data_IF_977216544188
#
_entry.id   IF_977216544188
#
_cell.length_a   1.000
_cell.length_b   1.000
_cell.length_c   1.000
_cell.angle_alpha   90.00
_cell.angle_beta   90.00
_cell.angle_gamma   90.00
#
_symmetry.space_group_name_H-M   'P 1'
#
loop_
_entity.id
_entity.type
_entity.pdbx_description
1 polymer ?
#
# COMPACT_ATOMS: atom_id res chain seq x y z
N UNK A 1 20.68 30.02 -16.43
CA UNK A 1 19.50 28.97 -16.67
C UNK A 1 19.47 27.91 -16.07
N UNK A 2 18.98 27.72 -14.57
CA UNK A 2 18.49 25.77 -14.30
C UNK A 2 18.22 25.35 -15.13
N UNK A 3 19.34 24.62 -16.26
CA UNK A 3 18.26 23.38 -16.61
C UNK A 3 17.34 21.93 -15.54
N UNK A 4 15.98 22.44 -15.59
CA UNK A 4 15.41 21.51 -14.63
C UNK A 4 14.85 20.56 -15.94
N UNK A 5 15.28 19.11 -15.70
CA UNK A 5 15.09 18.03 -16.13
C UNK A 5 13.73 17.31 -15.52
N UNK A 6 12.77 17.64 -16.08
CA UNK A 6 11.02 17.38 -15.18
C UNK A 6 11.04 15.11 -15.31
N UNK A 7 11.05 14.43 -14.00
CA UNK A 7 10.67 13.60 -13.98
C UNK A 7 9.56 13.05 -14.62
N UNK A 8 9.35 11.65 -14.96
CA UNK A 8 8.25 10.90 -15.17
C UNK A 8 6.61 11.67 -14.69
N UNK A 9 7.22 11.25 -13.16
CA UNK A 9 6.28 12.21 -12.52
C UNK A 9 5.33 13.53 -13.18
N UNK A 10 6.46 14.64 -13.17
CA UNK A 10 6.04 15.66 -13.29
C UNK A 10 5.46 16.05 -14.87
N UNK A 11 5.74 14.86 -16.12
CA UNK A 11 5.68 15.25 -16.98
C UNK A 11 4.06 14.55 -17.57
N UNK A 12 3.34 13.89 -16.13
CA UNK A 12 1.99 13.01 -16.30
C UNK A 12 1.41 14.20 -15.45
N UNK A 13 1.55 15.13 -14.87
CA UNK A 13 1.28 16.43 -14.51
C UNK A 13 0.89 17.08 -15.22
N UNK A 14 2.10 17.63 -16.18
CA UNK A 14 1.86 18.04 -17.50
C UNK A 14 0.77 17.64 -18.48
N UNK A 15 0.73 16.54 -18.41
CA UNK A 15 -0.62 15.90 -19.35
C UNK A 15 -1.73 16.11 -18.43
N UNK A 16 -2.17 16.05 -17.05
CA UNK A 16 -3.42 16.60 -16.41
C UNK A 16 -3.84 18.06 -16.74
N UNK A 17 -2.73 18.91 -16.80
CA UNK A 17 -2.91 20.19 -17.61
C UNK A 17 -3.54 20.24 -18.39
N UNK A 18 -2.65 19.38 -19.92
CA UNK A 18 -3.05 19.52 -21.06
C UNK A 18 -4.46 19.08 -20.90
N UNK A 19 -5.50 17.86 -20.27
CA UNK A 19 -6.13 17.28 -20.60
C UNK A 19 -8.08 18.16 -20.26
N UNK A 20 -7.54 18.91 -19.12
CA UNK A 20 -7.90 20.20 -18.74
C UNK A 20 -8.30 21.32 -19.69
N UNK A 21 -7.28 21.30 -20.30
CA UNK A 21 -7.44 22.68 -21.28
C UNK A 21 -8.04 21.52 -22.76
N UNK A 22 -8.69 20.96 -22.81
CA UNK A 22 -9.30 20.20 -23.37
C UNK A 22 -8.36 19.69 -25.02
N UNK A 23 -7.22 19.01 -24.28
CA UNK A 23 -6.01 19.21 -25.43
C UNK A 23 -6.47 17.62 -25.80
N UNK A 24 -6.26 17.29 -27.25
CA UNK A 24 -6.23 15.92 -27.24
C UNK A 24 -4.94 15.29 -26.71
N UNK A 25 -4.65 13.89 -27.13
CA UNK A 25 -3.65 13.13 -26.45
C UNK A 25 -2.32 13.39 -27.02
N UNK A 26 -2.69 13.43 -28.84
CA UNK A 26 -1.74 13.75 -29.75
C UNK A 26 -1.27 15.00 -29.72
N UNK A 27 -2.04 15.90 -29.38
CA UNK A 27 -1.49 17.68 -29.34
C UNK A 27 -0.72 17.66 -28.01
N UNK A 28 -0.99 16.99 -27.01
CA UNK A 28 -0.25 16.56 -25.89
C UNK A 28 1.22 16.22 -25.55
N UNK A 29 1.42 14.86 -26.74
CA UNK A 29 2.44 14.39 -26.59
C UNK A 29 3.52 15.44 -27.23
N UNK A 30 2.57 16.48 -28.74
CA UNK A 30 3.17 17.07 -29.20
C UNK A 30 3.78 18.69 -28.34
N UNK A 31 3.11 18.93 -27.84
CA UNK A 31 4.02 20.14 -26.37
C UNK A 31 4.87 19.68 -25.88
N UNK A 32 4.76 18.30 -25.50
CA UNK A 32 5.54 17.79 -24.29
C UNK A 32 7.11 17.24 -25.03
N UNK A 33 7.20 17.17 -26.40
CA UNK A 33 8.34 17.25 -27.31
C UNK A 33 9.03 17.98 -27.89
N UNK A 34 7.77 19.07 -27.90
CA UNK A 34 8.23 20.56 -28.33
C UNK A 34 9.27 21.17 -26.96
N UNK A 35 8.35 21.20 -25.35
CA UNK A 35 9.22 21.81 -24.49
C UNK A 35 10.30 20.72 -23.85
N UNK A 36 10.13 19.51 -23.78
CA UNK A 36 11.46 18.37 -23.06
C UNK A 36 12.09 17.53 -24.22
N UNK A 37 11.69 17.32 -25.50
CA UNK A 37 12.65 16.62 -26.64
C UNK A 37 12.18 15.26 -26.62
N UNK A 38 13.77 14.71 -26.28
CA UNK A 38 13.91 13.37 -26.15
C UNK A 38 13.21 12.93 -24.46
N UNK A 39 13.33 13.97 -23.59
CA UNK A 39 13.06 13.37 -22.31
C UNK A 39 11.86 13.32 -22.37
N UNK A 40 10.68 14.14 -23.09
CA UNK A 40 9.23 13.82 -23.02
C UNK A 40 8.32 12.48 -22.91
N UNK A 41 7.17 12.17 -22.25
CA UNK A 41 6.49 10.70 -22.40
C UNK A 41 6.67 10.48 -23.85
N UNK A 42 6.55 9.39 -24.27
CA UNK A 42 6.02 8.40 -25.68
C UNK A 42 4.92 8.63 -25.55
N UNK A 43 4.74 8.61 -27.42
CA UNK A 43 3.23 8.78 -27.97
C UNK A 43 1.83 7.92 -26.94
N UNK A 44 2.19 6.59 -26.67
CA UNK A 44 1.85 5.59 -26.62
C UNK A 44 1.68 5.82 -25.20
N UNK A 45 2.30 6.13 -24.29
CA UNK A 45 1.94 6.53 -22.77
C UNK A 45 0.92 7.63 -22.74
N UNK A 46 1.23 8.79 -23.69
CA UNK A 46 0.28 9.68 -23.64
C UNK A 46 -1.15 9.56 -23.82
N UNK A 47 -1.44 8.71 -24.96
CA UNK A 47 -2.26 7.98 -25.08
C UNK A 47 -3.37 7.03 -23.43
N UNK A 48 -2.31 6.46 -23.65
CA UNK A 48 -2.58 5.70 -22.52
C UNK A 48 -3.16 6.61 -20.68
N UNK A 49 -2.51 7.68 -20.67
CA UNK A 49 -2.89 8.19 -19.53
C UNK A 49 -4.24 9.42 -19.89
N UNK A 50 -3.99 9.39 -21.11
CA UNK A 50 -5.39 10.34 -21.47
C UNK A 50 -6.87 9.56 -21.56
N UNK A 51 -6.87 7.54 -21.77
CA UNK A 51 -7.67 6.47 -21.15
C UNK A 51 -8.16 6.86 -19.64
N UNK A 52 -6.91 6.61 -18.91
CA UNK A 52 -7.13 6.97 -17.56
C UNK A 52 -7.94 8.22 -16.97
N UNK A 53 -7.50 9.29 -17.55
CA UNK A 53 -7.75 10.71 -17.18
C UNK A 53 -9.74 10.81 -17.65
N UNK A 54 -9.57 10.39 -19.01
CA UNK A 54 -11.28 9.95 -19.25
C UNK A 54 -12.07 9.21 -18.34
N UNK A 55 -11.71 8.18 -17.40
CA UNK A 55 -12.59 7.24 -17.08
C UNK A 55 -12.34 7.94 -15.42
N UNK A 56 -11.85 9.08 -15.13
CA UNK A 56 -12.15 9.66 -13.62
C UNK A 56 -10.79 9.28 -12.97
N UNK A 57 -9.82 8.66 -13.76
CA UNK A 57 -8.18 8.60 -13.02
C UNK A 57 -7.13 9.30 -12.79
N UNK A 58 -6.92 10.24 -11.96
CA UNK A 58 -6.21 11.48 -12.39
C UNK A 58 -5.15 10.75 -11.25
N UNK A 59 -4.84 9.51 -10.95
CA UNK A 59 -3.64 9.58 -10.33
C UNK A 59 -2.58 9.09 -11.16
N UNK A 60 -1.56 10.21 -11.08
CA UNK A 60 0.11 10.21 -12.32
C UNK A 60 0.91 9.76 -11.54
N UNK A 61 0.50 8.99 -10.16
CA UNK A 61 2.39 8.64 -9.53
C UNK A 61 2.31 6.81 -10.18
N UNK A 62 3.76 6.63 -9.94
CA UNK A 62 3.73 5.73 -10.97
C UNK A 62 3.12 4.08 -9.87
N UNK A 63 1.76 3.50 -10.19
CA UNK A 63 1.56 2.79 -9.75
C UNK A 63 2.39 1.26 -10.45
N UNK A 64 2.96 1.15 -11.60
CA UNK A 64 3.53 0.34 -12.09
C UNK A 64 4.76 -0.42 -11.60
N UNK A 65 5.12 0.11 -10.24
CA UNK A 65 6.35 -0.48 -9.86
C UNK A 65 5.61 -0.87 -8.18
N UNK A 66 4.44 -0.12 -7.70
CA UNK A 66 3.80 -0.73 -6.39
C UNK A 66 3.07 -1.80 -6.11
N UNK A 67 3.57 -2.55 -6.36
CA UNK A 67 2.82 -4.15 -6.14
C UNK A 67 1.71 -4.45 -4.78
N UNK A 68 1.18 -3.94 -5.17
CA UNK A 68 -0.08 -3.91 -3.78
C UNK A 68 -0.48 -5.26 -3.08
N UNK A 69 -0.06 -5.84 -2.71
CA UNK A 69 -0.37 -7.08 -2.12
C UNK A 69 0.96 -7.60 -0.42
N UNK A 70 0.16 -9.13 -0.10
CA UNK A 70 0.60 -9.10 1.08
C UNK A 70 2.26 -9.71 1.16
N UNK A 71 2.78 -8.92 1.88
CA UNK A 71 4.18 -8.85 2.07
C UNK A 71 4.62 -10.44 2.78
N UNK A 72 3.97 -10.45 3.91
CA UNK A 72 4.11 -11.67 4.98
C UNK A 72 3.08 -11.72 5.68
N UNK A 73 2.31 -12.83 5.97
CA UNK A 73 2.17 -13.17 7.21
C UNK A 73 2.07 -14.39 7.68
N UNK A 74 1.24 -14.63 8.59
CA UNK A 74 1.67 -15.82 9.93
C UNK A 74 0.45 -16.48 10.11
N UNK A 75 -0.19 -17.40 10.74
CA UNK A 75 -1.52 -17.91 10.64
C UNK A 75 -0.65 -18.97 12.32
N UNK A 76 -1.78 -18.24 13.18
CA UNK A 76 -1.31 -19.22 14.86
C UNK A 76 -2.15 -20.33 14.72
N UNK A 77 -1.26 -21.45 15.67
CA UNK A 77 -1.84 -22.43 15.89
C UNK A 77 -3.13 -22.43 17.05
N UNK A 78 -4.33 -23.40 17.36
CA UNK A 78 -5.27 -22.69 18.39
C UNK A 78 -4.03 -23.07 19.67
N UNK A 79 -4.50 -21.62 20.07
CA UNK A 79 -4.15 -21.58 21.70
C UNK A 79 -2.85 -20.84 21.41
N UNK A 80 -2.23 -20.62 20.31
CA UNK A 80 -1.27 -19.38 20.02
C UNK A 80 -1.17 -18.14 20.19
N UNK A 81 -0.49 -17.26 20.85
CA UNK A 81 -0.69 -16.12 21.36
C UNK A 81 0.43 -15.36 20.96
N UNK A 82 0.37 -13.86 20.21
CA UNK A 82 1.28 -12.71 19.84
C UNK A 82 2.03 -12.62 21.35
N UNK A 83 3.13 -12.98 21.50
CA UNK A 83 3.62 -12.16 22.90
C UNK A 83 5.06 -11.26 21.96
N UNK A 84 5.57 -10.41 23.08
CA UNK A 84 6.87 -9.42 22.58
C UNK A 84 7.70 -10.08 21.83
N UNK A 85 8.04 -11.66 22.45
CA UNK A 85 9.07 -12.52 21.45
C UNK A 85 8.74 -12.80 19.88
N UNK A 86 7.59 -13.15 19.73
CA UNK A 86 6.80 -13.64 18.76
C UNK A 86 6.76 -12.47 17.22
N UNK A 87 6.30 -11.40 18.18
CA UNK A 87 5.93 -10.38 17.20
C UNK A 87 7.38 -9.37 16.93
N UNK A 88 8.75 -9.65 17.86
CA UNK A 88 9.79 -9.34 17.26
C UNK A 88 10.16 -10.18 16.22
N UNK A 89 10.02 -11.57 16.24
CA UNK A 89 10.81 -12.67 15.00
C UNK A 89 9.51 -12.19 14.22
N UNK A 90 8.33 -11.80 13.82
CA UNK A 90 7.38 -11.96 12.87
C UNK A 90 7.82 -10.73 12.45
N UNK A 91 8.38 -9.43 13.24
CA UNK A 91 9.16 -8.35 12.31
C UNK A 91 10.42 -8.36 11.52
N UNK A 92 11.69 -9.36 11.90
CA UNK A 92 12.43 -10.11 11.78
C UNK A 92 11.77 -10.70 10.51
N UNK A 93 11.18 -11.37 10.01
CA UNK A 93 10.55 -12.65 9.18
C UNK A 93 10.01 -11.53 8.14
N UNK A 94 9.21 -10.44 8.37
CA UNK A 94 8.51 -9.24 7.43
C UNK A 94 9.63 -8.37 6.73
N UNK A 95 10.26 -8.33 7.67
CA UNK A 95 11.82 -7.49 6.99
C UNK A 95 12.41 -8.15 5.68
N UNK A 96 12.70 -10.28 5.85
CA UNK A 96 13.29 -10.85 5.30
C UNK A 96 12.81 -10.74 4.02
N UNK A 97 10.96 -10.77 4.11
CA UNK A 97 9.97 -11.38 3.19
C UNK A 97 9.85 -9.80 2.11
N UNK A 98 9.97 -8.66 3.04
CA UNK A 98 10.23 -7.42 2.03
C UNK A 98 11.37 -7.09 0.99
N UNK A 99 12.43 -7.09 1.35
CA UNK A 99 13.92 -7.81 0.73
C UNK A 99 14.11 -8.96 -0.36
N UNK A 100 13.36 -10.01 -0.17
CA UNK A 100 13.20 -10.65 -0.56
C UNK A 100 12.29 -10.44 -2.22
N UNK A 101 10.66 -10.11 -1.72
CA UNK A 101 9.53 -9.64 -2.63
C UNK A 101 10.28 -8.06 -3.25
N UNK A 102 11.24 -7.50 -2.95
CA UNK A 102 11.32 -6.31 -3.25
C UNK A 102 12.85 -5.52 -2.77
N UNK A 103 13.72 -6.11 -3.52
CA UNK A 103 14.80 -6.00 -3.71
C UNK A 103 15.71 -4.40 -3.69
N UNK A 104 14.65 -3.21 -4.20
CA UNK A 104 14.56 -2.14 -4.55
C UNK A 104 15.03 -1.50 -3.32
N UNK A 105 14.54 -2.39 -2.16
CA UNK A 105 13.90 -1.29 -0.96
C UNK A 105 15.73 -1.44 -0.21
N UNK A 106 16.32 -2.12 -0.12
CA UNK A 106 17.79 -2.19 0.21
C UNK A 106 18.18 -0.95 -0.63
N UNK A 107 18.17 -0.75 -1.68
CA UNK A 107 19.06 0.40 -2.46
C UNK A 107 17.56 2.36 -2.56
N UNK A 108 17.28 1.72 -1.67
CA UNK A 108 16.05 3.06 -1.69
C UNK A 108 16.54 4.08 -0.28
N UNK A 109 16.86 5.29 -0.52
CA UNK A 109 16.38 6.59 0.59
C UNK A 109 15.64 6.59 1.26
N UNK A 110 14.50 5.98 0.88
CA UNK A 110 13.12 5.53 1.35
C UNK A 110 13.20 4.45 2.08
N UNK A 111 12.54 5.29 4.00
CA UNK A 111 12.40 4.80 4.99
C UNK A 111 11.08 3.96 4.49
N UNK A 112 11.00 2.60 4.88
CA UNK A 112 9.33 1.74 5.07
C UNK A 112 8.98 2.58 6.47
N UNK A 113 7.22 2.63 6.26
CA UNK A 113 6.69 3.82 7.26
C UNK A 113 6.08 1.76 8.00
N UNK A 114 6.05 1.81 9.38
CA UNK A 114 5.37 0.55 9.55
C UNK A 114 4.23 1.16 10.48
N UNK A 115 2.96 0.89 10.43
CA UNK A 115 1.85 1.34 10.91
C UNK A 115 1.78 -0.25 11.65
N UNK A 116 1.35 0.03 13.56
CA UNK A 116 1.00 -0.49 13.49
C UNK A 116 0.72 0.13 15.21
N UNK A 117 -0.50 -0.85 15.85
CA UNK A 117 -1.15 -0.23 17.18
C UNK A 117 0.21 -0.15 18.61
N UNK A 118 -0.44 0.26 19.59
CA UNK A 118 0.54 0.50 20.62
C UNK A 118 -0.28 -0.96 21.99
N UNK A 119 -0.32 -2.50 21.58
CA UNK A 119 -0.39 -3.49 22.09
C UNK A 119 0.80 -3.28 23.03
N UNK A 120 1.25 -3.70 24.24
CA UNK A 120 2.04 -3.92 25.23
C UNK A 120 3.28 -4.86 24.40
N UNK A 121 2.66 -6.04 23.23
CA UNK A 121 3.91 -6.78 22.94
C UNK A 121 4.62 -6.14 21.85
N UNK A 122 3.91 -5.34 21.42
CA UNK A 122 4.27 -4.30 19.83
C UNK A 122 5.38 -3.14 20.28
N UNK A 123 4.94 -2.50 21.61
CA UNK A 123 5.36 -1.16 22.08
C UNK A 123 6.82 -1.89 22.81
N UNK A 124 7.22 -3.12 23.55
CA UNK A 124 8.31 -3.47 24.00
C UNK A 124 9.43 -3.00 23.55
N UNK A 125 10.17 -2.87 24.11
CA UNK A 125 11.88 -2.41 24.29
C UNK A 125 12.53 -3.51 23.13
N UNK A 126 12.46 -4.77 23.24
CA UNK A 126 13.16 -5.46 22.29
C UNK A 126 12.84 -5.43 20.81
N UNK A 127 11.29 -4.98 20.60
CA UNK A 127 10.67 -4.63 19.43
C UNK A 127 10.86 -3.55 18.65
N UNK A 128 10.95 -2.46 20.02
CA UNK A 128 11.20 -1.24 19.29
C UNK A 128 12.71 -0.91 18.91
N UNK A 129 13.95 -1.50 19.68
CA UNK A 129 15.37 -2.07 19.27
C UNK A 129 15.52 -2.54 17.26
N UNK A 130 14.79 -3.56 17.42
CA UNK A 130 14.68 -4.23 16.02
C UNK A 130 14.11 -3.35 14.80
N UNK A 131 13.17 -2.79 15.20
CA UNK A 131 12.44 -1.45 14.48
C UNK A 131 13.54 -0.93 13.82
N UNK A 132 14.07 -0.06 14.64
CA UNK A 132 15.07 0.95 14.74
C UNK A 132 16.46 0.36 13.66
N UNK A 133 16.77 -0.93 13.96
CA UNK A 133 18.01 -1.69 13.91
C UNK A 133 17.40 -2.00 11.83
N UNK A 134 16.50 -2.21 11.47
CA UNK A 134 15.86 -1.78 10.44
C UNK A 134 15.79 -0.95 9.65
N UNK A 135 16.11 0.47 10.44
CA UNK A 135 16.03 2.27 10.04
C UNK A 135 14.48 2.70 9.63
N UNK A 136 13.43 1.55 10.15
CA UNK A 136 12.05 1.45 9.85
C UNK A 136 11.40 3.11 10.60
N UNK A 137 10.57 3.62 10.08
CA UNK A 137 9.75 4.26 10.39
C UNK A 137 8.49 4.29 11.34
N UNK A 138 8.10 4.36 12.33
CA UNK A 138 6.91 3.88 12.95
C UNK A 138 5.62 4.96 13.70
N UNK A 139 4.72 4.71 12.52
CA UNK A 139 3.26 5.22 12.79
C UNK A 139 2.54 4.85 13.63
N UNK A 140 2.27 5.14 14.73
CA UNK A 140 1.99 4.53 15.92
C UNK A 140 0.25 4.88 15.72
N UNK A 141 -0.77 4.01 16.00
CA UNK A 141 -1.93 3.96 16.20
C UNK A 141 -2.36 3.87 17.46
N UNK A 142 -3.65 4.30 17.79
CA UNK A 142 -4.27 3.78 18.75
C UNK A 142 -4.76 1.97 19.03
N UNK A 143 -4.57 1.54 19.86
CA UNK A 143 -4.33 0.32 20.04
C UNK A 143 -5.58 0.02 20.33
N UNK A 144 -6.10 -1.34 19.72
CA UNK A 144 -7.65 -1.68 19.07
C UNK A 144 -8.66 -1.19 18.84
N UNK A 145 -8.32 -0.09 17.46
CA UNK A 145 -8.73 0.55 16.54
C UNK A 145 -8.50 -0.15 15.06
N UNK A 146 -9.53 -0.94 14.64
CA UNK A 146 -9.12 -2.04 13.95
C UNK A 146 -9.77 -1.09 12.87
N UNK A 147 -10.48 0.26 12.98
CA UNK A 147 -10.82 1.23 11.52
C UNK A 147 -10.00 1.74 11.49
N UNK A 148 -8.72 1.80 11.69
CA UNK A 148 -7.48 2.56 11.51
C UNK A 148 -6.14 1.63 10.60
N UNK A 149 -6.40 0.67 10.80
CA UNK A 149 -5.38 -0.36 9.87
C UNK A 149 -6.60 -1.05 8.65
N UNK A 150 -5.51 -0.76 7.64
CA UNK A 150 -6.17 -1.43 6.23
C UNK A 150 -6.26 -2.96 6.58
N UNK A 151 -5.23 -3.60 6.82
CA UNK A 151 -5.42 -4.98 7.17
C UNK A 151 -6.80 -5.70 7.44
N UNK A 152 -7.13 -4.72 9.01
CA UNK A 152 -8.55 -5.31 9.64
C UNK A 152 -9.30 -4.49 8.94
N UNK A 153 -9.86 -3.43 8.65
CA UNK A 153 -10.97 -3.18 8.23
C UNK A 153 -11.54 -3.76 6.61
N UNK A 154 -10.85 -4.00 5.82
CA UNK A 154 -10.73 -4.01 4.61
C UNK A 154 -10.37 -5.89 4.44
N UNK A 155 -9.39 -6.06 4.59
CA UNK A 155 -8.85 -7.31 4.27
C UNK A 155 -9.03 -8.71 5.42
N UNK A 156 -9.03 -8.26 6.29
CA UNK A 156 -9.69 -8.94 7.08
C UNK A 156 -11.10 -9.66 7.38
N UNK A 157 -11.69 -8.24 7.24
CA UNK A 157 -13.21 -8.21 7.42
C UNK A 157 -13.51 -8.87 6.20
N UNK A 158 -12.90 -8.89 4.74
CA UNK A 158 -13.76 -9.48 3.27
C UNK A 158 -13.21 -10.65 3.58
N UNK A 159 -11.89 -11.43 4.18
CA UNK A 159 -11.86 -12.93 4.35
C UNK A 159 -12.86 -13.47 5.63
N UNK A 160 -12.93 -12.82 6.45
CA UNK A 160 -13.80 -13.46 7.24
C UNK A 160 -15.22 -13.19 6.71
N UNK A 161 -15.81 -12.04 6.04
CA UNK A 161 -16.97 -12.75 5.65
C UNK A 161 -17.09 -13.94 4.32
N UNK A 162 -15.95 -14.14 3.89
CA UNK A 162 -15.80 -15.21 2.66
C UNK A 162 -15.52 -16.29 3.61
N UNK A 163 -15.40 -16.52 4.60
CA UNK A 163 -14.69 -17.42 5.15
C UNK A 163 -15.89 -18.06 6.40
N UNK A 164 -16.92 -17.03 6.52
CA UNK A 164 -18.01 -17.43 7.45
C UNK A 164 -18.69 -18.64 7.65
N UNK A 165 -18.77 -19.10 6.41
CA UNK A 165 -20.26 -20.41 5.87
C UNK A 165 -19.05 -21.80 5.96
N UNK A 166 -17.58 -21.53 6.23
CA UNK A 166 -16.91 -23.00 6.01
C UNK A 166 -16.76 -23.29 7.07
N UNK A 167 -16.41 -24.68 7.23
CA UNK A 167 -16.34 -25.94 8.32
C UNK A 167 -14.69 -26.29 8.15
N UNK A 168 -13.87 -25.95 8.85
CA UNK A 168 -12.29 -26.49 8.60
C UNK A 168 -12.07 -27.33 9.65
N UNK A 169 -11.82 -28.83 9.12
CA UNK A 169 -11.55 -30.15 9.81
C UNK A 169 -9.88 -29.87 10.38
N UNK A 170 -9.16 -29.70 9.49
CA UNK A 170 -7.46 -29.34 9.94
C UNK A 170 -7.21 -27.60 10.09
N UNK A 171 -5.92 -27.39 10.18
CA UNK A 171 -4.90 -26.43 10.22
C UNK A 171 -4.42 -26.07 8.70
N UNK A 172 -4.25 -27.63 8.31
CA UNK A 172 -3.99 -27.16 6.74
C UNK A 172 -4.95 -26.73 5.67
N UNK A 173 -6.27 -26.85 5.87
CA UNK A 173 -7.42 -26.74 5.39
C UNK A 173 -7.75 -25.25 5.67
N UNK A 174 -7.33 -24.70 7.09
CA UNK A 174 -7.48 -23.32 6.89
C UNK A 174 -6.52 -22.73 6.03
N UNK A 175 -5.02 -22.91 6.28
CA UNK A 175 -4.01 -22.37 5.90
C UNK A 175 -3.97 -22.01 4.26
N UNK A 176 -4.76 -23.49 3.29
CA UNK A 176 -4.59 -23.49 1.76
C UNK A 176 -6.12 -22.73 1.36
N UNK A 177 -7.28 -22.46 2.35
CA UNK A 177 -8.22 -21.53 1.96
C UNK A 177 -7.71 -20.15 2.10
N UNK A 178 -6.74 -19.70 3.14
CA UNK A 178 -6.46 -18.57 2.93
C UNK A 178 -5.52 -18.23 2.37
N UNK A 179 -4.67 -18.94 1.76
CA UNK A 179 -3.84 -19.06 0.38
C UNK A 179 -4.48 -18.65 -0.94
N UNK A 180 -5.39 -19.62 -1.19
CA UNK A 180 -6.19 -19.19 -1.98
C UNK A 180 -7.12 -17.84 -2.28
N UNK A 181 -7.56 -17.72 -1.11
CA UNK A 181 -8.63 -16.30 -1.14
C UNK A 181 -7.52 -15.25 -1.25
N UNK A 182 -6.08 -14.98 -0.91
CA UNK A 182 -5.42 -14.27 -0.93
C UNK A 182 -4.87 -14.39 -2.89
N UNK A 183 -4.34 -15.46 -3.55
CA UNK A 183 -4.09 -15.60 -4.02
C UNK A 183 -5.34 -15.20 -5.51
N UNK A 184 -6.38 -14.92 -5.30
CA UNK A 184 -7.93 -14.80 -5.49
C UNK A 184 -8.36 -13.51 -5.88
N UNK A 185 -7.29 -12.01 -5.10
CA UNK A 185 -7.22 -10.63 -5.07
C UNK A 185 -6.33 -10.26 -5.63
N UNK A 186 -7.33 -9.54 -6.66
CA UNK A 186 -6.87 -8.60 -7.55
C UNK A 186 -5.81 -7.31 -7.32
N UNK A 187 -4.31 -6.73 -7.48
CA UNK A 187 -3.88 -5.92 -6.84
C UNK A 187 -4.82 -4.61 -6.41
N UNK A 188 -5.63 -4.71 -7.47
CA UNK A 188 -6.78 -3.38 -7.02
C UNK A 188 -7.43 -3.45 -5.76
N UNK A 189 -7.78 -5.09 -5.30
CA UNK A 189 -8.04 -4.73 -3.88
C UNK A 189 -7.28 -4.15 -2.80
N UNK A 190 -6.11 -4.50 -2.96
CA UNK A 190 -5.19 -4.39 -1.70
C UNK A 190 -4.82 -2.21 -2.08
N UNK A 191 -5.00 -2.01 -3.44
CA UNK A 191 -4.72 -0.55 -3.26
C UNK A 191 -6.01 0.18 -2.34
N UNK A 192 -7.41 -0.28 -3.04
CA UNK A 192 -8.74 0.28 -2.44
C UNK A 192 -8.14 0.62 -0.95
N UNK A 193 -7.87 -0.58 -0.41
CA UNK A 193 -7.61 -0.79 1.16
C UNK A 193 -6.50 0.37 1.87
N UNK A 194 -5.62 0.51 0.98
CA UNK A 194 -4.54 1.72 1.42
C UNK A 194 -5.30 3.06 1.17
N UNK A 195 -5.94 3.35 -0.15
CA UNK A 195 -6.64 4.74 -0.29
C UNK A 195 -7.84 5.04 0.45
N UNK A 196 -8.45 4.34 1.24
CA UNK A 196 -9.29 4.47 2.01
C UNK A 196 -8.92 5.01 3.29
N UNK A 197 -7.96 4.98 3.47
CA UNK A 197 -6.92 5.11 5.00
C UNK A 197 -7.08 6.91 5.27
N UNK A 198 -7.08 7.70 4.50
CA UNK A 198 -7.41 9.17 4.65
C UNK A 198 -8.34 9.21 5.07
N UNK A 199 -9.39 8.74 4.53
CA UNK A 199 -10.72 9.14 5.00
C UNK A 199 -11.49 8.56 5.94
N UNK A 200 -10.80 7.23 6.22
CA UNK A 200 -10.92 6.90 7.79
C UNK A 200 -10.20 7.57 8.71
N UNK A 201 -8.88 7.82 8.60
CA UNK A 201 -8.70 9.08 9.40
C UNK A 201 -9.17 10.17 9.62
N UNK A 202 -9.82 10.81 8.59
CA UNK A 202 -10.67 12.02 8.71
C UNK A 202 -11.92 11.75 9.66
N UNK A 203 -12.98 10.63 9.47
CA UNK A 203 -13.59 10.27 10.20
C UNK A 203 -13.26 10.22 11.76
N UNK A 204 -12.14 9.50 12.09
CA UNK A 204 -12.20 9.40 13.36
C UNK A 204 -11.23 10.64 13.95
N UNK A 205 -11.08 11.85 13.42
CA UNK A 205 -11.18 13.25 13.50
C UNK A 205 -11.76 13.69 13.85
N UNK A 206 -12.71 13.70 13.10
CA UNK A 206 -14.28 14.29 13.12
C UNK A 206 -15.50 13.54 14.24
N UNK A 207 -15.18 12.45 14.44
CA UNK A 207 -15.69 11.99 16.08
C UNK A 207 -14.72 11.92 16.82
N UNK A 208 -13.62 12.65 17.40
CA UNK A 208 -13.22 13.33 18.24
C UNK A 208 -12.58 11.73 18.85
N UNK A 209 -11.94 10.67 18.05
CA UNK A 209 -11.66 9.47 17.90
C UNK A 209 -12.75 8.42 19.07
N UNK A 210 -13.99 8.68 18.87
CA UNK A 210 -15.07 7.83 18.83
C UNK A 210 -15.34 6.88 17.61
N UNK A 211 -15.84 5.79 17.77
CA UNK A 211 -16.14 4.75 17.17
C UNK A 211 -17.29 5.57 15.97
N UNK A 212 -17.00 5.14 14.93
CA UNK A 212 -17.90 5.56 13.67
C UNK A 212 -18.46 4.18 12.98
N UNK A 213 -19.72 4.41 12.30
CA UNK A 213 -20.06 3.05 11.69
C UNK A 213 -20.24 3.87 10.44
#
# INVERSE_FOLDING_TARGET
MSNFMPGKYDLRIALIFCYHLKKTAAESYRMLVEVYGEHALGKSQCFEWFKKFRSGNFDVRNEERRTWNVIYYELLKPGETVNTERYRQQMIDLNQALLEKRPEYQKRQHKVILLHDNAPSHTAKPVKETIEAFSWEIVSRAAYAPDLAPSDYYSFASMGHALSDQHFSSYENVRKCHDDWFASKERQFFWRAIHQLPDMWEKCIASDGQYFE
#
